data_IF_852554794726
#
_entry.id   IF_852554794726
#
_cell.length_a   1.000
_cell.length_b   1.000
_cell.length_c   1.000
_cell.angle_alpha   90.00
_cell.angle_beta   90.00
_cell.angle_gamma   90.00
#
_symmetry.space_group_name_H-M   'P 1'
#
loop_
_entity.id
_entity.type
_entity.pdbx_description
1 polymer ?
#
# COMPACT_ATOMS: atom_id res chain seq x y z
N UNK A 1 -2.94 -8.71 14.94
CA UNK A 1 -4.62 -9.28 13.81
C UNK A 1 -4.15 -10.86 14.03
N UNK A 2 -2.64 -10.95 13.76
CA UNK A 2 -2.52 -12.85 13.79
C UNK A 2 -2.75 -13.24 15.00
N UNK A 3 -2.15 -13.17 16.01
CA UNK A 3 -2.28 -13.41 16.92
C UNK A 3 -3.78 -13.71 17.34
N UNK A 4 -4.69 -12.07 17.24
CA UNK A 4 -6.36 -12.65 17.79
C UNK A 4 -6.71 -13.76 16.57
N UNK A 5 -6.08 -14.18 15.47
CA UNK A 5 -6.38 -15.03 13.94
C UNK A 5 -6.60 -16.17 14.81
N UNK A 6 -5.13 -16.70 15.28
CA UNK A 6 -4.69 -17.91 15.91
C UNK A 6 -5.78 -18.09 17.14
N UNK A 7 -6.19 -17.61 18.03
CA UNK A 7 -6.76 -17.36 19.42
C UNK A 7 -8.36 -18.08 19.13
N UNK A 8 -9.05 -16.65 18.28
CA UNK A 8 -10.22 -17.58 17.42
C UNK A 8 -10.37 -18.77 16.90
N UNK A 9 -9.00 -19.27 15.69
CA UNK A 9 -9.46 -20.48 15.14
C UNK A 9 -9.07 -21.55 16.62
N UNK A 10 -8.12 -21.74 17.23
CA UNK A 10 -8.27 -22.61 18.70
C UNK A 10 -9.39 -22.57 19.21
N UNK A 11 -10.28 -21.51 19.47
CA UNK A 11 -11.82 -21.25 20.03
C UNK A 11 -12.78 -22.47 19.00
N UNK A 12 -12.43 -22.31 18.08
CA UNK A 12 -12.87 -23.13 16.90
C UNK A 12 -13.03 -25.11 16.94
N UNK A 13 -11.73 -25.24 18.12
CA UNK A 13 -10.94 -26.72 18.09
C UNK A 13 -10.02 -26.85 16.99
N UNK A 14 -9.80 -25.76 16.25
CA UNK A 14 -8.09 -26.13 15.65
C UNK A 14 -7.03 -25.81 15.88
N UNK A 15 -6.32 -26.99 16.46
CA UNK A 15 -5.07 -26.38 17.19
C UNK A 15 -3.88 -25.71 15.99
N UNK A 16 -3.99 -24.63 15.98
CA UNK A 16 -2.84 -23.49 15.33
C UNK A 16 -1.97 -22.50 16.37
N UNK A 17 -0.59 -22.67 16.36
CA UNK A 17 0.33 -21.80 17.27
C UNK A 17 0.39 -21.14 15.91
N UNK A 18 1.38 -19.64 16.46
CA UNK A 18 2.15 -18.59 16.20
C UNK A 18 3.31 -19.42 15.62
N UNK A 19 4.09 -20.03 16.42
CA UNK A 19 5.01 -21.08 15.94
C UNK A 19 5.23 -21.91 14.63
N UNK A 20 4.07 -22.78 14.88
CA UNK A 20 3.41 -23.56 13.81
C UNK A 20 3.57 -22.81 12.34
N UNK A 21 3.06 -22.07 12.36
CA UNK A 21 3.04 -20.23 11.06
C UNK A 21 4.29 -20.63 10.67
N UNK A 22 5.27 -19.56 11.64
CA UNK A 22 6.54 -19.43 11.29
C UNK A 22 7.63 -20.69 11.15
N UNK A 23 7.32 -21.59 11.86
CA UNK A 23 7.64 -23.03 11.04
C UNK A 23 7.94 -23.23 9.54
N UNK A 24 5.83 -23.32 8.92
CA UNK A 24 5.65 -23.29 7.51
C UNK A 24 6.02 -22.35 6.86
N UNK A 25 5.88 -20.90 6.84
CA UNK A 25 6.00 -19.66 6.27
C UNK A 25 7.33 -18.89 6.34
N UNK A 26 8.45 -19.62 7.74
CA UNK A 26 9.38 -18.55 7.96
C UNK A 26 8.72 -16.99 8.53
N UNK A 27 10.14 -16.12 7.91
CA UNK A 27 9.65 -15.19 8.27
C UNK A 27 8.92 -14.26 6.72
N UNK A 28 7.72 -14.98 6.55
CA UNK A 28 6.81 -14.26 5.46
C UNK A 28 5.87 -13.40 6.55
N UNK A 29 5.63 -12.36 5.63
CA UNK A 29 4.23 -11.63 6.75
C UNK A 29 3.12 -12.04 6.28
N UNK A 30 2.72 -12.87 7.57
CA UNK A 30 1.43 -13.70 7.18
C UNK A 30 0.34 -13.07 6.81
N UNK A 31 -0.35 -13.80 5.68
CA UNK A 31 -1.84 -13.43 5.69
C UNK A 31 -2.99 -14.25 5.38
N UNK A 32 -4.23 -13.73 6.00
CA UNK A 32 -5.17 -14.95 5.58
C UNK A 32 -4.78 -15.94 4.76
N UNK A 33 -4.47 -16.16 3.50
CA UNK A 33 -3.70 -17.01 2.54
C UNK A 33 -3.02 -18.10 3.38
N UNK A 34 -1.99 -17.70 4.42
CA UNK A 34 -1.37 -18.51 4.73
C UNK A 34 -2.13 -19.39 5.87
N UNK A 35 -2.78 -18.88 6.46
CA UNK A 35 -4.01 -19.28 7.42
C UNK A 35 -4.84 -20.75 6.93
N UNK A 36 -5.22 -20.14 5.59
CA UNK A 36 -6.37 -20.65 5.00
C UNK A 36 -5.33 -21.86 4.29
N UNK A 37 -4.00 -21.99 3.57
CA UNK A 37 -3.40 -22.89 3.46
C UNK A 37 -2.70 -23.88 4.79
N UNK A 38 -2.52 -23.14 5.80
CA UNK A 38 -2.26 -23.23 7.19
C UNK A 38 -3.59 -25.51 6.95
N UNK A 39 -4.52 -24.67 7.24
CA UNK A 39 -6.06 -25.40 7.48
C UNK A 39 -6.55 -26.37 6.38
N UNK A 40 -5.75 -26.03 5.23
CA UNK A 40 -6.10 -27.02 4.44
C UNK A 40 -4.72 -28.29 4.55
N UNK A 41 -3.36 -28.05 4.69
CA UNK A 41 -2.62 -28.85 4.37
C UNK A 41 -2.86 -29.57 5.58
N UNK A 42 -2.93 -29.01 6.84
CA UNK A 42 -3.67 -29.87 8.06
C UNK A 42 -5.08 -30.97 8.34
N UNK A 43 -5.59 -30.48 6.78
CA UNK A 43 -6.78 -31.62 6.78
C UNK A 43 -8.00 -30.82 7.60
N UNK A 44 -8.27 -29.66 8.08
CA UNK A 44 -8.92 -28.90 8.41
C UNK A 44 -9.88 -28.51 7.90
N UNK A 45 -9.69 -28.19 6.63
CA UNK A 45 -10.77 -28.48 5.44
C UNK A 45 -10.26 -28.77 4.02
N UNK A 46 -11.08 -29.55 3.64
CA UNK A 46 -11.28 -29.99 1.92
C UNK A 46 -10.29 -29.22 0.79
N UNK A 47 -10.37 -27.80 1.38
CA UNK A 47 -9.45 -26.90 -0.03
C UNK A 47 -9.48 -24.89 0.67
N UNK A 48 -9.28 -24.22 0.02
CA UNK A 48 -8.65 -23.10 0.20
C UNK A 48 -10.01 -22.12 0.60
N UNK A 49 -11.06 -22.63 -0.60
CA UNK A 49 -12.37 -21.50 -0.91
C UNK A 49 -13.01 -22.20 0.79
N UNK A 50 -12.79 -23.72 1.00
CA UNK A 50 -13.63 -23.71 2.35
C UNK A 50 -13.15 -23.36 3.53
N UNK A 51 -11.75 -22.96 3.50
CA UNK A 51 -11.10 -22.36 4.73
C UNK A 51 -11.58 -20.89 4.51
N UNK A 52 -11.48 -20.21 3.57
CA UNK A 52 -12.16 -19.03 3.51
C UNK A 52 -13.67 -19.05 3.69
N UNK A 53 -14.38 -19.53 3.49
CA UNK A 53 -15.98 -19.46 3.29
C UNK A 53 -16.71 -19.43 5.11
N UNK A 54 -16.22 -20.58 5.71
CA UNK A 54 -16.30 -21.14 7.22
C UNK A 54 -15.30 -20.42 8.38
N UNK A 55 -14.06 -19.80 7.61
CA UNK A 55 -13.22 -19.50 8.85
C UNK A 55 -12.71 -17.50 8.84
N UNK A 56 -12.41 -17.68 7.59
CA UNK A 56 -11.32 -16.52 7.22
C UNK A 56 -11.82 -15.01 6.26
N UNK A 57 -13.24 -15.24 5.74
CA UNK A 57 -13.69 -14.39 4.78
C UNK A 57 -14.25 -13.61 5.91
N UNK A 58 -14.77 -12.35 5.54
CA UNK A 58 -15.42 -11.44 6.30
C UNK A 58 -16.87 -11.76 6.48
N UNK A 59 -16.87 -11.36 8.08
CA UNK A 59 -18.22 -12.21 8.23
C UNK A 59 -17.92 -13.52 9.51
N UNK A 60 -16.99 -14.10 8.60
CA UNK A 60 -16.65 -15.50 8.96
C UNK A 60 -16.14 -15.76 10.77
N UNK A 61 -16.50 -16.42 11.46
CA UNK A 61 -16.06 -16.58 12.76
C UNK A 61 -14.75 -16.31 13.23
N UNK A 62 -13.69 -16.62 12.54
CA UNK A 62 -12.60 -16.22 12.84
C UNK A 62 -11.79 -14.84 12.39
N UNK A 63 -12.80 -14.34 11.49
CA UNK A 63 -11.95 -13.36 10.71
C UNK A 63 -12.03 -11.88 11.87
N UNK A 64 -10.81 -11.45 11.62
CA UNK A 64 -10.23 -10.09 12.30
C UNK A 64 -9.64 -9.27 10.95
N UNK A 65 -10.61 -7.86 11.13
CA UNK A 65 -10.25 -7.06 10.56
C UNK A 65 -8.72 -6.42 10.99
N UNK A 66 -8.32 -5.85 9.86
CA UNK A 66 -7.35 -4.93 9.45
C UNK A 66 -7.06 -3.39 10.14
N UNK A 67 -6.53 -3.16 10.98
CA UNK A 67 -6.82 -1.44 11.65
C UNK A 67 -6.65 -1.18 9.95
N UNK A 68 -7.50 -0.60 9.92
CA UNK A 68 -7.10 0.58 8.12
C UNK A 68 -6.54 1.66 9.21
N UNK A 69 -5.12 1.66 8.43
CA UNK A 69 -4.75 3.31 8.87
C UNK A 69 -5.13 3.72 7.79
N UNK A 70 -5.73 5.26 7.69
CA UNK A 70 -6.36 6.23 7.15
C UNK A 70 -5.04 6.65 6.38
N UNK A 71 -5.48 7.39 5.17
CA UNK A 71 -4.74 8.52 4.42
C UNK A 71 -3.98 9.77 5.49
N UNK A 72 -4.82 9.96 6.34
CA UNK A 72 -3.83 10.94 7.26
C UNK A 72 -3.04 10.46 8.43
N UNK A 73 -3.95 9.68 9.11
CA UNK A 73 -2.91 8.31 9.86
C UNK A 73 -1.70 8.10 9.17
N UNK A 74 -1.62 7.62 8.22
CA UNK A 74 -0.10 7.19 7.20
C UNK A 74 0.82 8.83 7.04
N UNK A 75 0.02 9.80 6.63
CA UNK A 75 1.05 10.94 6.58
C UNK A 75 1.99 11.25 7.89
N UNK A 76 1.08 11.55 9.05
CA UNK A 76 1.53 11.51 10.44
C UNK A 76 2.59 10.56 10.00
N UNK A 77 2.07 9.35 10.51
CA UNK A 77 3.43 8.32 10.84
C UNK A 77 4.55 8.50 9.83
N UNK A 78 4.54 8.93 8.56
CA UNK A 78 5.76 9.28 7.70
C UNK A 78 6.39 10.40 8.42
N UNK A 79 5.93 11.27 8.77
CA UNK A 79 6.66 12.51 9.22
C UNK A 79 7.09 12.09 10.33
N UNK A 80 6.76 11.53 11.67
CA UNK A 80 7.31 10.89 13.01
C UNK A 80 8.61 10.28 12.74
N UNK A 81 8.71 9.51 11.79
CA UNK A 81 10.05 9.09 11.25
C UNK A 81 10.69 9.83 10.29
N UNK A 82 10.80 10.90 10.41
CA UNK A 82 11.59 12.25 9.51
C UNK A 82 11.80 12.39 7.98
N UNK A 83 9.85 11.04 7.84
CA UNK A 83 10.07 11.04 5.60
C UNK A 83 9.35 12.24 5.73
N UNK A 84 9.15 12.20 4.58
CA UNK A 84 7.94 13.08 3.74
C UNK A 84 7.05 12.11 3.10
N UNK A 85 5.98 12.87 2.85
CA UNK A 85 4.80 11.80 2.43
C UNK A 85 4.31 12.21 0.77
N UNK A 86 4.39 11.19 0.31
CA UNK A 86 3.81 11.31 -1.36
C UNK A 86 2.92 10.52 -1.74
N UNK A 87 1.61 11.42 -2.72
CA UNK A 87 0.56 10.40 -2.79
C UNK A 87 0.97 9.58 -4.10
N UNK A 88 0.84 8.24 -4.41
CA UNK A 88 1.30 7.51 -5.14
C UNK A 88 0.18 7.33 -6.34
N UNK A 89 0.56 7.19 -7.64
CA UNK A 89 -0.39 7.06 -8.78
C UNK A 89 -2.09 7.55 -8.66
N UNK A 90 -2.06 8.69 -8.71
CA UNK A 90 -3.43 9.08 -8.11
C UNK A 90 -4.11 8.59 -9.45
N UNK A 91 -3.81 8.66 -10.46
CA UNK A 91 -5.09 8.14 -11.74
C UNK A 91 -5.57 6.94 -11.52
N UNK A 92 -4.98 5.89 -10.31
CA UNK A 92 -5.52 4.52 -10.12
C UNK A 92 -6.89 4.74 -9.50
N UNK A 93 -6.72 5.58 -9.01
CA UNK A 93 -8.46 5.73 -7.93
C UNK A 93 -9.60 6.25 -8.72
N UNK A 94 -9.44 6.10 -9.94
CA UNK A 94 -10.43 7.10 -10.51
C UNK A 94 -11.53 7.70 -10.27
N UNK A 95 -10.74 8.72 -9.53
CA UNK A 95 -11.00 10.03 -8.72
C UNK A 95 -11.42 11.24 -10.27
N UNK A 96 -12.67 12.02 -9.90
CA UNK A 96 -13.17 13.24 -10.57
C UNK A 96 -11.86 13.79 -10.12
N UNK A 97 -12.00 15.21 -10.56
CA UNK A 97 -10.75 16.35 -10.39
C UNK A 97 -11.37 17.17 -9.41
N UNK A 98 -12.66 16.97 -9.20
CA UNK A 98 -13.05 17.53 -7.90
C UNK A 98 -12.56 16.83 -6.18
N UNK A 99 -12.67 15.10 -6.32
CA UNK A 99 -12.16 14.34 -5.63
C UNK A 99 -10.77 14.22 -5.17
N UNK A 100 -9.90 14.41 -6.56
CA UNK A 100 -8.58 14.34 -6.08
C UNK A 100 -8.14 15.92 -5.38
N UNK A 101 -8.54 16.71 -5.74
CA UNK A 101 -8.51 17.82 -4.83
C UNK A 101 -8.46 17.59 -3.92
N UNK A 102 -9.88 17.35 -3.07
CA UNK A 102 -10.34 17.49 -1.95
C UNK A 102 -9.03 16.23 -1.22
N UNK A 103 -9.26 14.92 -1.70
CA UNK A 103 -8.31 14.27 -1.24
C UNK A 103 -6.93 15.31 -0.98
N UNK A 104 -6.24 15.43 -1.91
CA UNK A 104 -5.30 16.18 -1.61
C UNK A 104 -5.07 17.78 -0.42
N UNK A 105 -6.17 18.41 -0.57
CA UNK A 105 -6.20 19.16 0.53
C UNK A 105 -6.43 18.55 2.29
N UNK A 106 -7.14 17.56 2.43
CA UNK A 106 -7.15 16.80 3.76
C UNK A 106 -6.02 16.37 4.26
N UNK A 107 -5.66 15.89 3.22
CA UNK A 107 -3.68 15.37 3.39
C UNK A 107 -2.84 15.86 3.28
N UNK A 108 -2.71 17.55 2.67
CA UNK A 108 -2.08 18.44 3.06
C UNK A 108 -2.29 19.04 4.04
N UNK A 109 -3.30 19.55 5.17
CA UNK A 109 -3.52 19.80 6.30
C UNK A 109 -2.78 18.77 7.34
N UNK A 110 -2.78 17.46 7.12
CA UNK A 110 -1.87 16.80 7.73
C UNK A 110 -0.03 16.81 7.26
N UNK A 111 0.05 17.38 6.14
CA UNK A 111 1.80 17.53 5.56
C UNK A 111 2.18 16.83 4.32
N UNK A 112 1.05 16.85 3.58
CA UNK A 112 1.56 15.82 2.15
C UNK A 112 2.61 16.45 1.55
N UNK A 113 3.63 16.26 1.03
CA UNK A 113 4.68 17.21 0.23
C UNK A 113 4.54 16.75 -0.91
N UNK A 114 3.99 15.83 -1.47
CA UNK A 114 3.94 15.66 -3.09
C UNK A 114 3.36 14.71 -3.74
N UNK A 115 3.30 14.84 -4.88
CA UNK A 115 2.48 13.48 -5.64
C UNK A 115 2.79 13.02 -6.70
N UNK A 116 2.77 11.44 -7.33
CA UNK A 116 3.55 11.14 -7.77
C UNK A 116 2.57 11.36 -9.59
N UNK A 117 3.23 12.03 -10.33
CA UNK A 117 2.95 12.65 -11.74
C UNK A 117 3.42 11.97 -12.56
N UNK A 118 4.81 11.36 -12.41
CA UNK A 118 5.76 10.50 -13.71
C UNK A 118 5.52 9.20 -13.25
N UNK A 119 4.52 8.44 -14.25
CA UNK A 119 4.01 6.97 -13.66
C UNK A 119 4.03 6.27 -14.83
N UNK A 120 4.50 4.99 -14.98
CA UNK A 120 4.56 3.88 -16.26
C UNK A 120 3.31 4.12 -17.13
N UNK A 121 2.27 4.24 -16.26
CA UNK A 121 0.94 4.06 -16.87
C UNK A 121 0.14 5.29 -17.26
N UNK A 122 0.56 6.23 -16.45
CA UNK A 122 0.21 7.74 -17.19
C UNK A 122 0.28 8.30 -18.62
N UNK A 123 -0.62 8.60 -19.18
CA UNK A 123 -0.67 9.19 -20.87
C UNK A 123 0.17 10.79 -20.26
N UNK A 124 0.58 11.31 -21.32
CA UNK A 124 1.45 12.88 -21.27
C UNK A 124 0.24 13.69 -20.75
N UNK A 125 -1.29 13.37 -21.11
CA UNK A 125 -1.87 14.51 -20.61
C UNK A 125 -2.27 14.24 -19.41
N UNK A 126 -2.80 12.86 -18.62
CA UNK A 126 -2.83 12.49 -17.39
C UNK A 126 -1.26 12.93 -16.40
N UNK A 127 -0.21 13.17 -16.76
CA UNK A 127 0.92 13.93 -16.06
C UNK A 127 1.15 14.95 -16.26
N UNK A 128 0.78 15.96 -17.27
CA UNK A 128 0.58 17.39 -17.34
C UNK A 128 -0.59 17.62 -16.16
N UNK A 129 -1.49 16.97 -16.39
CA UNK A 129 -2.74 17.73 -15.40
C UNK A 129 -2.10 17.23 -14.07
N UNK A 130 -1.70 16.59 -13.57
CA UNK A 130 -1.38 16.15 -11.96
C UNK A 130 -0.31 17.26 -11.95
N UNK A 131 0.95 17.54 -12.75
CA UNK A 131 1.82 18.74 -12.39
C UNK A 131 1.22 19.69 -12.10
N UNK A 132 0.33 20.29 -13.31
CA UNK A 132 -0.44 21.41 -12.86
C UNK A 132 -1.10 21.44 -11.27
N UNK A 133 -1.53 19.77 -11.04
CA UNK A 133 -2.36 20.23 -10.08
C UNK A 133 -1.39 19.96 -8.37
N UNK A 134 -0.42 20.14 -8.54
CA UNK A 134 0.59 20.05 -7.98
C UNK A 134 1.44 21.34 -7.34
N UNK A 135 1.67 21.63 -8.69
CA UNK A 135 1.54 23.17 -8.59
C UNK A 135 0.75 24.39 -8.16
N UNK A 136 -0.60 23.97 -8.39
CA UNK A 136 -1.95 24.55 -7.80
C UNK A 136 -1.92 24.39 -5.69
N UNK A 137 -1.73 23.27 -5.74
CA UNK A 137 -1.53 22.88 -4.46
C UNK A 137 -0.42 23.02 -4.01
N UNK A 138 0.78 23.34 -4.75
CA UNK A 138 1.93 24.07 -3.72
C UNK A 138 2.19 22.68 -2.91
N UNK A 139 2.71 21.48 -3.79
CA UNK A 139 3.43 20.28 -3.37
C UNK A 139 4.55 20.01 -4.24
N UNK A 140 5.22 19.28 -4.09
CA UNK A 140 6.23 18.52 -5.25
C UNK A 140 5.70 17.45 -5.80
N UNK A 141 6.25 17.40 -7.15
CA UNK A 141 5.93 16.13 -8.41
C UNK A 141 6.85 15.16 -7.68
N UNK A 142 6.71 13.84 -7.89
CA UNK A 142 7.27 12.80 -7.67
C UNK A 142 7.03 11.85 -9.23
N UNK A 143 7.92 11.00 -9.15
CA UNK A 143 7.71 10.06 -10.04
C UNK A 143 8.71 8.61 -9.95
N UNK A 144 7.66 7.87 -10.29
CA UNK A 144 8.31 6.33 -10.02
C UNK A 144 7.69 5.22 -11.13
N UNK A 145 9.01 4.35 -11.23
CA UNK A 145 8.30 2.83 -12.50
C UNK A 145 7.25 2.05 -11.43
N UNK A 146 6.74 1.87 -10.11
CA UNK A 146 6.04 0.71 -9.68
C UNK A 146 6.36 -0.49 -9.88
N UNK A 147 7.72 -0.80 -10.31
CA UNK A 147 8.23 -1.98 -10.68
C UNK A 147 8.21 -2.59 -9.26
N UNK A 148 7.99 -4.13 -9.85
CA UNK A 148 7.51 -5.45 -8.48
C UNK A 148 8.02 -6.22 -8.66
N UNK A 149 8.96 -6.63 -9.47
CA UNK A 149 9.86 -7.81 -9.89
C UNK A 149 8.89 -8.62 -10.46
N UNK A 150 8.80 -10.09 -10.54
CA UNK A 150 8.17 -10.98 -11.06
C UNK A 150 6.84 -10.51 -11.26
N UNK A 151 6.22 -9.90 -10.12
CA UNK A 151 4.79 -9.51 -9.82
C UNK A 151 4.61 -8.66 -10.67
N UNK A 152 4.61 -8.66 -11.75
CA UNK A 152 4.50 -7.43 -12.38
C UNK A 152 5.38 -7.36 -13.76
N UNK A 153 5.34 -8.20 -14.53
CA UNK A 153 6.16 -8.36 -15.74
C UNK A 153 5.97 -7.09 -16.89
N UNK A 154 6.90 -7.01 -17.23
CA UNK A 154 7.11 -5.95 -18.47
C UNK A 154 7.27 -4.38 -17.82
N UNK A 155 6.94 -4.44 -16.62
CA UNK A 155 7.77 -3.12 -15.96
C UNK A 155 9.19 -3.00 -15.41
N UNK A 156 10.38 -2.14 -15.65
CA UNK A 156 11.49 -2.30 -15.37
C UNK A 156 11.55 -1.41 -14.64
N UNK A 157 12.55 -1.24 -13.39
CA UNK A 157 12.62 -0.59 -12.69
C UNK A 157 13.29 0.91 -12.53
N UNK A 158 12.86 2.20 -12.80
CA UNK A 158 13.32 3.26 -13.19
C UNK A 158 12.89 3.23 -14.16
N UNK A 159 12.93 2.70 -15.31
CA UNK A 159 12.26 3.42 -16.81
C UNK A 159 10.84 2.62 -17.32
N UNK A 160 9.85 1.65 -16.45
CA UNK A 160 8.31 1.65 -16.76
C UNK A 160 8.63 0.59 -17.39
N UNK A 161 7.90 0.89 -18.92
CA UNK A 161 8.09 0.28 -19.93
C UNK A 161 8.68 0.73 -20.79
N UNK A 162 10.02 1.71 -20.63
CA UNK A 162 10.64 1.79 -21.11
C UNK A 162 10.13 3.51 -21.91
N UNK A 163 9.68 3.75 -21.26
CA UNK A 163 9.04 5.24 -21.20
C UNK A 163 8.89 6.25 -20.65
N UNK A 164 9.69 6.05 -19.35
CA UNK A 164 9.23 6.45 -18.05
C UNK A 164 10.73 7.38 -18.08
N UNK A 165 11.28 8.93 -17.88
CA UNK A 165 12.36 9.32 -17.60
C UNK A 165 12.58 10.28 -16.77
N UNK A 166 12.11 9.99 -15.43
CA UNK A 166 12.34 11.15 -14.05
C UNK A 166 13.43 12.01 -13.92
N UNK A 167 13.88 12.94 -13.83
CA UNK A 167 14.64 14.04 -13.70
C UNK A 167 15.57 13.90 -12.13
N UNK A 168 16.78 13.64 -12.06
CA UNK A 168 17.07 13.95 -10.52
C UNK A 168 16.86 14.69 -10.24
N UNK A 169 16.61 15.98 -10.30
CA UNK A 169 16.16 16.99 -9.58
C UNK A 169 14.73 17.19 -8.78
N UNK A 170 14.36 16.05 -9.73
CA UNK A 170 12.74 15.47 -8.52
C UNK A 170 12.99 15.10 -7.64
N UNK A 171 13.97 14.05 -7.49
CA UNK A 171 14.60 13.68 -5.60
C UNK A 171 15.39 15.08 -4.78
N UNK A 172 15.75 15.87 -5.93
CA UNK A 172 16.47 16.90 -5.01
C UNK A 172 15.53 17.93 -4.30
N UNK A 173 14.37 17.89 -5.03
CA UNK A 173 13.45 19.05 -4.44
C UNK A 173 12.56 18.23 -3.60
N UNK A 174 12.32 17.00 -3.66
CA UNK A 174 11.94 15.98 -2.52
C UNK A 174 12.70 16.19 -1.22
N UNK A 175 14.37 16.41 -1.45
CA UNK A 175 15.47 16.42 -0.29
C UNK A 175 15.30 17.56 0.18
N UNK A 176 14.82 18.58 -0.54
CA UNK A 176 14.51 19.94 0.13
C UNK A 176 13.44 20.35 0.88
N UNK A 177 12.52 19.40 0.43
CA UNK A 177 10.97 19.25 1.39
C UNK A 177 11.20 18.72 2.78
N UNK A 178 11.73 17.48 2.79
CA UNK A 178 12.08 16.87 3.78
C UNK A 178 13.16 18.01 5.13
N UNK A 179 14.23 18.32 4.47
CA UNK A 179 15.05 19.07 5.29
C UNK A 179 14.35 20.31 5.72
N UNK A 180 13.57 21.20 5.42
CA UNK A 180 12.57 21.87 5.92
C UNK A 180 11.43 21.55 6.53
N UNK A 181 11.24 19.95 7.06
CA UNK A 181 10.04 19.49 7.58
C UNK A 181 10.61 19.42 8.70
N UNK A 182 11.83 18.98 8.70
CA UNK A 182 12.62 18.33 10.02
C UNK A 182 13.79 19.51 10.74
N UNK A 183 13.44 20.72 10.02
CA UNK A 183 13.90 21.91 10.65
C UNK A 183 13.22 22.65 11.72
#
# INVERSE_FOLDING_TARGET
>A
RNRKMTEKLADTGIAISPEQLKEQFGDAVLTRAHFARFLYEHGYVSSMSEAFTRYLDDHAPCFVPREKVTPEMAVRLIHQTGGIAVLAHPMQYHFSDTQLKELIRALKVEGLNGIEAMYTTHSRSQEHRIRRLAQVMGICVSGGSDFHGSNKPGIDLGTGRGNLRIPDSTLENLRKQRDKANA
#
